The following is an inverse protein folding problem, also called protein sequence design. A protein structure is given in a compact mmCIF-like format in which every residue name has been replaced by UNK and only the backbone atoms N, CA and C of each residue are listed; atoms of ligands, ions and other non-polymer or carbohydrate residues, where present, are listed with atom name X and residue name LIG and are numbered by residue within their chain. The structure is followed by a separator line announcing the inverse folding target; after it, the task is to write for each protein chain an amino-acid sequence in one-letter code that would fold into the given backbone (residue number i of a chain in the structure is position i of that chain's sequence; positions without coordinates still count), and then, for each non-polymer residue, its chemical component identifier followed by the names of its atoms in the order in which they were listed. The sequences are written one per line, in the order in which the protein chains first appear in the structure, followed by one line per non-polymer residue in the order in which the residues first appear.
data_IF_017945109805
#
_entry.id   IF_017945109805
#
_cell.length_a   1.000
_cell.length_b   1.000
_cell.length_c   1.000
_cell.angle_alpha   90.00
_cell.angle_beta   90.00
_cell.angle_gamma   90.00
#
_symmetry.space_group_name_H-M   'P 1'
#
loop_
_entity.id
_entity.type
_entity.pdbx_description
1 polymer ?
#
# COMPACT_ATOMS: atom_id res chain seq x y z
N UNK A 1 14.88 2.65 45.14
CA UNK A 1 14.71 3.71 44.11
C UNK A 1 14.12 2.57 42.64
N UNK A 2 13.44 1.94 43.06
CA UNK A 2 11.73 1.90 42.31
C UNK A 2 10.95 3.50 42.19
N UNK A 3 10.85 3.24 41.31
CA UNK A 3 9.30 3.93 40.86
C UNK A 3 9.20 2.99 39.40
N UNK A 4 8.14 2.12 39.15
CA UNK A 4 7.32 1.89 38.32
C UNK A 4 6.05 2.77 38.11
N UNK A 5 5.90 3.79 36.96
CA UNK A 5 4.85 4.00 36.63
C UNK A 5 4.43 3.71 35.11
N UNK A 6 3.82 3.79 34.62
CA UNK A 6 2.34 3.35 35.16
C UNK A 6 1.41 3.55 34.14
N UNK A 7 0.67 2.15 33.74
CA UNK A 7 -0.71 2.08 32.75
C UNK A 7 -1.30 3.06 32.56
N UNK A 8 -1.83 3.09 31.38
CA UNK A 8 -3.43 3.49 30.75
C UNK A 8 -3.77 4.24 30.76
N UNK A 9 -4.35 4.92 29.58
CA UNK A 9 -5.46 6.30 29.65
C UNK A 9 -6.05 6.63 28.24
N UNK A 10 -7.36 6.28 27.42
CA UNK A 10 -7.75 6.98 26.22
C UNK A 10 -7.26 6.46 24.93
N UNK A 11 -7.51 5.51 24.60
CA UNK A 11 -7.94 5.17 23.08
C UNK A 11 -9.07 4.28 23.00
N UNK A 12 -10.02 3.94 24.21
CA UNK A 12 -11.39 3.82 23.83
C UNK A 12 -12.15 5.16 23.18
N UNK A 13 -12.09 5.10 22.01
CA UNK A 13 -13.27 5.55 21.34
C UNK A 13 -13.08 5.30 20.16
N UNK A 14 -14.02 3.92 19.98
CA UNK A 14 -15.42 3.70 19.26
C UNK A 14 -15.32 3.26 18.26
N UNK A 15 -15.26 2.05 17.80
CA UNK A 15 -16.34 1.74 16.60
C UNK A 15 -16.41 2.25 15.42
N UNK A 16 -15.71 2.91 14.71
CA UNK A 16 -15.23 3.06 12.98
C UNK A 16 -15.25 1.90 12.85
N UNK A 17 -16.20 0.61 12.67
CA UNK A 17 -15.90 -0.43 11.83
C UNK A 17 -15.47 0.40 10.76
N UNK A 18 -14.18 0.66 9.99
CA UNK A 18 -13.56 0.98 9.03
C UNK A 18 -14.43 0.26 7.69
N UNK A 19 -14.87 1.25 6.82
CA UNK A 19 -15.58 0.20 6.44
C UNK A 19 -14.56 -0.47 4.82
N UNK A 20 -15.61 -1.34 5.26
CA UNK A 20 -14.88 -2.74 4.90
C UNK A 20 -13.79 -2.27 3.29
N UNK A 21 -12.68 -2.28 3.35
CA UNK A 21 -11.97 -2.00 2.64
C UNK A 21 -12.29 -1.32 0.72
N UNK A 22 -13.04 0.19 1.10
CA UNK A 22 -13.74 0.08 0.50
C UNK A 22 -13.65 -0.51 -1.24
N UNK A 23 -15.13 -1.32 -1.07
CA UNK A 23 -15.31 -2.26 -2.71
C UNK A 23 -14.94 -1.52 -4.12
N UNK A 24 -14.86 -0.52 -3.93
CA UNK A 24 -14.78 0.85 -5.47
C UNK A 24 -13.02 0.74 -5.36
N UNK A 25 -12.03 0.63 -4.43
CA UNK A 25 -10.82 0.45 -4.15
C UNK A 25 -9.98 -0.78 -4.57
N UNK A 26 -10.35 -1.59 -4.27
CA UNK A 26 -10.14 -3.04 -4.56
C UNK A 26 -9.96 -3.21 -5.89
N UNK A 27 -8.88 -3.78 -6.31
CA UNK A 27 -8.53 -4.48 -7.77
C UNK A 27 -9.52 -5.67 -7.90
N UNK A 28 -10.11 -5.14 -9.22
CA UNK A 28 -10.86 -6.54 -9.71
C UNK A 28 -9.50 -7.67 -10.40
N UNK A 29 -10.49 -9.03 -10.51
CA UNK A 29 -10.04 -9.80 -11.52
C UNK A 29 -8.92 -9.37 -12.61
N UNK A 30 -10.00 -8.92 -13.44
CA UNK A 30 -9.19 -8.36 -14.72
C UNK A 30 -7.84 -7.30 -14.69
N UNK A 31 -8.56 -6.39 -13.32
CA UNK A 31 -7.09 -5.27 -13.33
C UNK A 31 -6.20 -6.26 -12.64
N UNK A 32 -6.36 -7.03 -11.82
CA UNK A 32 -4.80 -7.51 -11.00
C UNK A 32 -4.43 -8.69 -12.48
N UNK A 33 -4.98 -9.32 -13.31
CA UNK A 33 -4.35 -10.02 -14.39
C UNK A 33 -3.87 -9.25 -15.03
N UNK A 34 -3.96 -7.97 -15.41
CA UNK A 34 -3.52 -7.11 -16.20
C UNK A 34 -1.87 -6.19 -15.51
N UNK A 35 -2.47 -5.98 -13.84
CA UNK A 35 -1.19 -5.99 -13.07
C UNK A 35 -0.02 -7.13 -13.27
N UNK A 36 -0.72 -8.39 -13.09
CA UNK A 36 0.23 -9.79 -12.89
C UNK A 36 1.47 -9.93 -14.12
N UNK A 37 1.07 -9.31 -15.85
CA UNK A 37 1.08 -9.46 -16.84
C UNK A 37 1.96 -7.92 -16.83
N UNK A 38 1.82 -6.95 -16.52
CA UNK A 38 2.75 -6.06 -16.36
C UNK A 38 4.50 -6.44 -15.67
N UNK A 39 4.08 -6.76 -14.54
CA UNK A 39 5.15 -7.43 -13.54
C UNK A 39 6.48 -8.19 -14.15
N UNK A 40 7.42 -8.06 -13.70
CA UNK A 40 8.71 -8.60 -14.23
C UNK A 40 8.35 -10.01 -13.87
N UNK A 41 8.77 -10.98 -14.38
CA UNK A 41 8.64 -12.29 -14.38
C UNK A 41 8.70 -12.94 -13.02
N UNK A 42 9.65 -12.84 -12.34
CA UNK A 42 10.00 -13.05 -10.83
C UNK A 42 9.33 -12.83 -9.89
N UNK A 43 8.92 -11.25 -10.23
CA UNK A 43 8.00 -10.34 -9.05
C UNK A 43 6.12 -10.85 -9.51
N UNK A 44 6.11 -11.27 -10.67
CA UNK A 44 4.71 -11.93 -10.90
C UNK A 44 4.93 -13.31 -10.39
N UNK A 45 5.68 -13.84 -10.73
CA UNK A 45 5.76 -15.27 -10.16
C UNK A 45 5.56 -15.37 -8.61
N UNK A 46 5.77 -14.43 -8.20
CA UNK A 46 5.51 -14.22 -6.17
C UNK A 46 4.26 -14.10 -5.92
N UNK A 47 3.95 -13.29 -7.09
CA UNK A 47 2.10 -12.46 -7.05
C UNK A 47 1.61 -13.72 -7.00
N UNK A 48 1.79 -14.30 -7.81
CA UNK A 48 0.55 -15.37 -8.32
C UNK A 48 0.21 -16.19 -7.76
N UNK A 49 0.96 -16.45 -6.20
CA UNK A 49 0.75 -17.41 -5.34
C UNK A 49 -0.02 -16.61 -4.40
N UNK A 50 -0.71 -15.29 -4.70
CA UNK A 50 -0.31 -14.45 -3.17
C UNK A 50 -1.80 -13.83 -3.69
N UNK A 51 -2.94 -14.02 -2.97
CA UNK A 51 -3.57 -13.12 -2.06
C UNK A 51 -3.26 -12.04 -1.31
N UNK A 52 -2.31 -12.54 -0.50
CA UNK A 52 -1.39 -11.30 0.11
C UNK A 52 -0.94 -10.18 -0.79
N UNK A 53 -0.22 -10.09 -2.39
CA UNK A 53 -0.51 -9.34 -3.11
C UNK A 53 -1.16 -8.74 -3.59
N UNK A 54 -2.08 -8.93 -3.92
CA UNK A 54 -3.49 -8.03 -4.44
C UNK A 54 -4.19 -7.35 -3.38
N UNK A 55 -4.33 -7.68 -2.19
CA UNK A 55 -4.28 -7.56 -0.76
C UNK A 55 -3.40 -5.82 -0.26
N UNK A 56 -1.83 -6.54 -0.84
CA UNK A 56 -1.01 -5.46 -0.79
C UNK A 56 -1.39 -4.26 -1.86
N UNK A 57 -1.48 -4.36 -2.58
CA UNK A 57 -2.05 -3.58 -3.39
C UNK A 57 -3.31 -2.67 -2.80
N UNK A 58 -3.68 -3.43 -2.74
CA UNK A 58 -5.15 -2.63 -2.68
C UNK A 58 -5.04 -1.81 -1.16
N UNK A 59 -4.13 -2.30 -0.90
CA UNK A 59 -3.39 -1.57 1.08
C UNK A 59 -3.06 -0.23 0.53
N UNK A 60 -2.03 -0.13 -0.23
CA UNK A 60 -1.32 0.75 -1.00
C UNK A 60 -2.42 2.09 -1.56
N UNK A 61 -3.51 1.32 -2.56
CA UNK A 61 -4.81 2.07 -2.96
C UNK A 61 -5.28 2.60 -2.09
N UNK A 62 -5.92 2.19 -0.86
CA UNK A 62 -6.28 2.79 0.46
C UNK A 62 -5.62 3.79 0.93
N UNK A 63 -4.33 3.51 1.23
CA UNK A 63 -3.44 4.86 1.71
C UNK A 63 -3.26 6.19 0.65
N UNK A 64 -2.84 5.30 -0.69
CA UNK A 64 -3.21 6.55 -2.07
C UNK A 64 -4.66 7.38 -1.73
N UNK A 65 -5.74 6.87 -1.82
CA UNK A 65 -6.93 7.73 -1.53
C UNK A 65 -7.06 8.40 -0.61
N UNK A 66 -6.75 8.07 0.43
CA UNK A 66 -7.27 8.55 1.86
C UNK A 66 -6.43 10.00 2.46
N UNK A 67 -4.61 9.34 1.81
CA UNK A 67 -3.50 10.40 2.54
C UNK A 67 -3.45 9.71 4.19
N UNK A 68 -4.49 8.75 4.72
CA UNK A 68 -3.75 8.51 5.90
C UNK A 68 -2.27 7.97 6.12
N UNK A 69 -1.61 8.03 7.49
CA UNK A 69 -0.50 7.65 7.72
C UNK A 69 -0.57 5.85 7.42
N UNK A 70 0.76 5.07 7.42
CA UNK A 70 0.56 3.66 6.89
C UNK A 70 0.26 3.07 8.44
N UNK A 71 0.40 4.00 9.60
CA UNK A 71 0.40 3.08 11.24
C UNK A 71 -1.05 2.67 10.66
N UNK A 72 -2.30 3.51 10.38
CA UNK A 72 -3.35 3.46 10.01
C UNK A 72 -4.16 2.33 9.67
N UNK A 73 -3.20 1.50 8.99
CA UNK A 73 -3.59 0.34 7.75
C UNK A 73 -4.04 -0.66 8.96
N UNK A 74 -5.36 -0.76 8.54
CA UNK A 74 -6.11 -1.97 9.27
C UNK A 74 -5.23 -3.57 9.12
N UNK A 75 -5.43 -4.39 9.84
CA UNK A 75 -4.68 -5.72 10.09
C UNK A 75 -4.84 -6.51 8.85
N UNK A 76 -5.99 -6.23 8.27
CA UNK A 76 -6.74 -7.32 7.10
C UNK A 76 -5.56 -7.24 6.31
N UNK A 77 -5.19 -6.21 5.62
CA UNK A 77 -3.65 -6.08 4.56
C UNK A 77 -2.62 -6.35 5.16
N UNK A 78 -2.64 -7.14 6.42
CA UNK A 78 -1.00 -7.06 7.11
C UNK A 78 -0.06 -5.98 8.25
N UNK A 79 0.95 -6.32 8.26
CA UNK A 79 1.83 -5.68 8.97
C UNK A 79 1.99 -3.84 8.03
N UNK A 80 1.78 -3.23 8.78
CA UNK A 80 1.91 -1.50 7.60
C UNK A 80 2.99 -1.61 7.65
N UNK A 81 4.50 -2.23 8.86
CA UNK A 81 5.88 -1.99 8.16
C UNK A 81 6.37 -3.24 7.19
N UNK A 82 5.55 -3.88 7.11
CA UNK A 82 5.87 -4.91 5.74
C UNK A 82 5.79 -4.49 4.37
N UNK A 83 3.97 -4.01 4.36
CA UNK A 83 3.57 -2.90 3.18
C UNK A 83 4.39 -1.62 2.85
N UNK A 84 4.80 -1.21 4.20
CA UNK A 84 5.66 0.09 3.93
C UNK A 84 7.00 -0.04 2.77
N UNK A 85 7.67 -1.40 3.39
CA UNK A 85 9.07 -1.44 2.98
C UNK A 85 9.05 -1.92 1.32
N UNK A 86 7.54 -3.14 1.90
CA UNK A 86 7.57 -4.00 0.35
C UNK A 86 7.41 -2.28 -1.14
N UNK A 87 6.21 -1.17 -0.36
CA UNK A 87 5.80 0.00 -1.04
C UNK A 87 7.21 0.68 -1.91
N UNK A 88 8.37 0.42 -0.60
CA UNK A 88 9.40 1.67 -1.29
C UNK A 88 10.21 1.17 -1.90
N UNK A 89 10.32 -0.48 -1.85
CA UNK A 89 11.03 -1.50 -2.63
C UNK A 89 10.76 -0.96 -4.05
N UNK A 90 9.44 -1.32 -4.50
CA UNK A 90 8.74 -1.45 -5.27
C UNK A 90 8.86 0.39 -6.35
N UNK A 91 8.62 1.26 -5.13
CA UNK A 91 9.37 2.35 -5.66
C UNK A 91 10.89 3.14 -6.81
N UNK A 92 11.48 2.21 -5.63
CA UNK A 92 13.10 2.12 -6.12
C UNK A 92 13.23 0.81 -7.44
N UNK A 93 12.56 0.11 -7.11
CA UNK A 93 12.49 -0.56 -8.79
C UNK A 93 11.86 -0.19 -9.98
N UNK A 94 11.24 0.52 -9.97
CA UNK A 94 10.32 1.46 -10.74
C UNK A 94 8.76 0.58 -10.84
N UNK A 95 8.91 -0.49 -10.19
CA UNK A 95 7.51 -1.56 -10.37
C UNK A 95 6.48 -0.37 -10.58
N UNK A 96 6.13 0.51 -10.03
CA UNK A 96 4.69 1.38 -9.69
C UNK A 96 4.78 2.01 -10.63
N UNK A 97 5.43 2.42 -11.47
CA UNK A 97 4.56 2.59 -13.33
C UNK A 97 4.50 1.73 -13.97
N UNK A 98 4.88 0.49 -13.86
CA UNK A 98 4.19 -0.67 -14.44
C UNK A 98 3.13 -0.72 -14.21
N UNK A 99 2.87 -1.00 -12.75
CA UNK A 99 1.07 -1.29 -12.22
C UNK A 99 -0.04 -0.10 -12.65
N UNK A 100 0.80 1.19 -12.58
CA UNK A 100 -0.16 2.14 -13.11
C UNK A 100 -0.23 1.95 -14.52
N UNK A 101 0.13 1.67 -14.87
CA UNK A 101 0.36 1.61 -17.15
C UNK A 101 -0.70 0.43 -17.14
N UNK A 102 -0.55 -0.18 -15.99
CA UNK A 102 -1.36 -1.46 -16.46
C UNK A 102 -3.30 -1.69 -15.94
N UNK A 103 -3.23 -0.48 -14.78
CA UNK A 103 -4.13 0.06 -14.29
C UNK A 103 -5.40 1.06 -15.20
N UNK A 104 -5.15 0.76 -16.42
CA UNK A 104 -5.16 2.02 -17.52
C UNK A 104 -4.86 3.43 -16.47
N UNK A 105 -4.01 4.09 -17.78
CA UNK A 105 -3.43 5.28 -17.27
C UNK A 105 -4.43 6.85 -16.58
N UNK A 106 -6.02 6.42 -17.50
CA UNK A 106 -7.15 7.13 -17.40
C UNK A 106 -7.87 6.49 -15.99
N UNK A 107 -7.44 5.42 -15.64
CA UNK A 107 -8.24 5.45 -14.28
C UNK A 107 -7.78 5.97 -12.66
N UNK A 108 -9.31 6.08 -12.00
CA UNK A 108 -8.84 6.90 -10.75
C UNK A 108 -7.78 6.43 -9.52
N UNK A 109 -7.56 4.79 -9.85
CA UNK A 109 -6.79 3.88 -9.29
C UNK A 109 -5.23 4.10 -9.87
N UNK A 110 -5.04 4.30 -11.00
CA UNK A 110 -3.71 4.63 -11.65
C UNK A 110 -3.22 6.63 -11.40
N UNK A 111 -4.19 7.43 -11.08
CA UNK A 111 -4.25 8.38 -10.51
C UNK A 111 -4.04 8.49 -9.33
N UNK A 112 -4.06 7.88 -8.45
CA UNK A 112 -4.07 7.55 -7.27
C UNK A 112 -2.79 7.19 -6.50
N UNK A 113 -2.14 6.33 -7.33
CA UNK A 113 -0.92 5.97 -7.36
C UNK A 113 0.19 6.46 -8.03
N UNK A 114 -0.31 7.03 -8.80
CA UNK A 114 0.51 7.97 -9.28
C UNK A 114 1.21 9.17 -8.61
N UNK A 115 0.03 9.82 -8.00
CA UNK A 115 0.07 11.24 -7.27
C UNK A 115 1.22 10.24 -5.07
N UNK A 116 0.83 9.45 -5.08
CA UNK A 116 1.14 8.73 -4.16
C UNK A 116 2.61 8.39 -4.51
N UNK A 117 3.21 8.01 -5.24
CA UNK A 117 4.45 7.62 -5.72
C UNK A 117 5.48 8.60 -5.97
N UNK A 118 4.60 9.47 -6.92
CA UNK A 118 5.67 11.26 -6.76
C UNK A 118 5.80 11.66 -5.89
N UNK A 119 4.78 11.67 -4.74
CA UNK A 119 4.90 12.54 -3.47
C UNK A 119 5.95 11.71 -2.20
N UNK A 120 6.53 10.41 -2.79
CA UNK A 120 6.59 9.64 -2.16
C UNK A 120 8.85 9.71 -2.63
N UNK A 121 8.98 9.87 -3.63
CA UNK A 121 10.29 9.89 -4.49
C UNK A 121 10.79 11.32 -4.33
N UNK A 122 9.64 12.14 -4.57
CA UNK A 122 9.99 13.52 -4.09
C UNK A 122 10.49 14.01 -2.48
N UNK A 123 10.02 13.23 -1.68
CA UNK A 123 10.00 13.43 -0.21
C UNK A 123 11.22 12.50 0.15
N UNK A 124 11.84 11.22 -0.72
CA UNK A 124 12.47 10.43 -0.46
C UNK A 124 13.68 10.11 -0.96
N UNK A 125 14.38 11.66 -2.00
CA UNK A 125 15.47 11.55 -2.80
C UNK A 125 16.90 10.66 -2.82
N UNK A 126 17.16 10.61 -3.38
CA UNK A 126 18.49 8.67 -3.78
C UNK A 126 19.88 9.81 -2.29
N UNK A 127 19.61 10.75 -1.84
CA UNK A 127 21.11 10.93 -0.79
C UNK A 127 20.72 10.18 0.95
N UNK A 128 19.59 9.66 0.97
CA UNK A 128 19.53 8.99 1.98
C UNK A 128 20.34 7.36 2.02
N UNK A 129 21.05 7.20 1.35
CA UNK A 129 22.35 5.76 0.90
C UNK A 129 23.60 6.41 1.50
N UNK A 130 23.09 6.00 2.82
CA UNK A 130 24.29 5.90 3.72
C UNK A 130 23.97 4.85 4.97
#
# INVERSE_FOLDING_TARGET
MIEEQGRTGEQEERDAVAPGMDDMLSLDDDEWRAVLAALPALVSARARNGERTRAFVDAVLWIAATGRPWVQLSSSAGPWHSVYVRFTRWAHEGLWDKVIVALDDRSQKAGLLRRLVTTYLRSRSPEERR
#
